data_IF_328405293972
#
_entry.id   IF_328405293972
#
_cell.length_a   1.000
_cell.length_b   1.000
_cell.length_c   1.000
_cell.angle_alpha   90.00
_cell.angle_beta   90.00
_cell.angle_gamma   90.00
#
_symmetry.space_group_name_H-M   'P 1'
#
loop_
_entity.id
_entity.type
_entity.pdbx_description
1 polymer ?
#
# COMPACT_ATOMS: atom_id res chain seq x y z
N UNK A 1 -19.68 0.66 20.94
CA UNK A 1 -19.32 0.47 19.10
C UNK A 1 -17.71 0.39 19.24
N UNK A 2 -17.01 0.47 18.93
CA UNK A 2 -15.70 0.27 18.75
C UNK A 2 -15.23 0.33 17.17
N UNK A 3 -14.78 1.81 16.85
CA UNK A 3 -14.31 1.95 14.87
C UNK A 3 -12.84 1.91 15.10
N UNK A 4 -11.53 1.21 14.36
CA UNK A 4 -10.87 1.63 14.29
C UNK A 4 -10.20 2.12 12.64
N UNK A 5 -9.57 2.47 12.28
CA UNK A 5 -9.14 2.76 11.03
C UNK A 5 -7.61 2.23 11.15
N UNK A 6 -7.06 1.77 9.64
CA UNK A 6 -5.86 1.70 9.65
C UNK A 6 -5.07 1.49 8.17
N UNK A 7 -3.99 0.86 7.94
CA UNK A 7 -3.25 0.35 6.68
C UNK A 7 -3.43 -1.27 7.12
N UNK A 8 -4.52 -2.06 6.23
CA UNK A 8 -4.36 -3.16 6.28
C UNK A 8 -3.47 -4.17 6.26
N UNK A 9 -2.33 -4.21 5.12
CA UNK A 9 -1.19 -4.65 4.40
C UNK A 9 0.05 -3.53 4.77
N UNK A 10 1.06 -4.07 4.63
CA UNK A 10 2.14 -3.45 3.98
C UNK A 10 2.70 -3.42 2.70
N UNK A 11 3.66 -2.59 2.35
CA UNK A 11 4.45 -2.40 1.49
C UNK A 11 4.94 -3.70 0.62
N UNK A 12 4.75 -4.81 1.60
CA UNK A 12 5.25 -6.23 1.06
C UNK A 12 4.24 -6.74 0.81
N UNK A 13 2.76 -6.87 0.81
CA UNK A 13 1.48 -7.11 1.31
C UNK A 13 1.54 -8.18 1.98
N UNK A 14 2.06 -7.84 3.12
CA UNK A 14 1.66 -8.86 4.20
C UNK A 14 1.06 -7.80 5.57
N UNK A 15 -0.02 -8.62 6.48
CA UNK A 15 -0.79 -7.46 7.05
C UNK A 15 0.12 -7.03 8.56
N UNK A 16 -0.26 -6.33 8.61
CA UNK A 16 0.29 -5.06 9.46
C UNK A 16 -0.12 -6.49 11.12
N UNK A 17 0.42 -6.29 12.21
CA UNK A 17 0.12 -7.64 13.65
C UNK A 17 -1.14 -7.20 14.13
N UNK A 18 -1.24 -5.86 14.19
CA UNK A 18 -2.69 -5.23 15.03
C UNK A 18 -3.54 -5.56 14.10
N UNK A 19 -3.27 -4.74 12.65
CA UNK A 19 -4.21 -5.32 11.22
C UNK A 19 -5.60 -6.32 11.47
N UNK A 20 -4.09 -7.89 11.73
CA UNK A 20 -4.10 -9.49 11.74
C UNK A 20 -5.74 -9.64 12.77
N UNK A 21 -5.31 -8.82 13.44
CA UNK A 21 -5.55 -9.16 14.83
C UNK A 21 -7.34 -8.30 15.01
N UNK A 22 -7.61 -6.91 14.08
CA UNK A 22 -8.67 -6.17 14.66
C UNK A 22 -9.33 -6.86 12.96
N UNK A 23 -8.74 -7.95 11.58
CA UNK A 23 -9.61 -8.45 11.30
C UNK A 23 -10.29 -9.81 11.35
N UNK A 24 -9.74 -10.02 12.16
CA UNK A 24 -10.39 -11.53 13.06
C UNK A 24 -10.88 -11.14 13.86
N UNK A 25 -11.65 -10.49 14.65
CA UNK A 25 -12.55 -9.80 15.43
C UNK A 25 -13.32 -8.96 15.30
N UNK A 26 -13.20 -8.33 13.84
CA UNK A 26 -14.18 -7.22 13.56
C UNK A 26 -15.63 -7.56 13.25
N UNK A 27 -16.67 -7.44 13.46
CA UNK A 27 -18.02 -8.00 12.87
C UNK A 27 -18.29 -7.63 12.31
N UNK A 28 -17.78 -6.27 11.54
CA UNK A 28 -17.64 -5.38 10.04
C UNK A 28 -16.42 -4.60 9.77
N UNK A 29 -16.32 -4.97 8.34
CA UNK A 29 -15.39 -4.70 7.37
C UNK A 29 -15.41 -3.73 6.87
N UNK A 30 -15.11 -2.27 6.70
CA UNK A 30 -14.94 -1.55 5.35
C UNK A 30 -13.98 -1.69 4.55
N UNK A 31 -14.12 -1.60 3.19
CA UNK A 31 -12.55 -0.98 2.52
C UNK A 31 -12.61 0.30 1.95
N UNK A 32 -11.83 1.16 2.42
CA UNK A 32 -11.69 2.86 1.90
C UNK A 32 -11.55 2.45 0.20
N UNK A 33 -11.81 2.55 -0.45
CA UNK A 33 -11.46 2.70 -2.06
C UNK A 33 -10.46 3.73 -2.46
N UNK A 34 -9.58 3.67 -2.86
CA UNK A 34 -8.73 4.26 -3.83
C UNK A 34 -8.13 3.70 -5.03
N UNK A 35 -7.63 4.84 -6.21
CA UNK A 35 -7.59 4.52 -7.48
C UNK A 35 -6.00 4.28 -7.16
N UNK A 36 -5.54 3.22 -8.58
CA UNK A 36 -4.21 2.83 -8.83
C UNK A 36 -3.58 4.31 -9.21
N UNK A 37 -2.39 4.40 -8.56
CA UNK A 37 -1.41 5.48 -9.40
C UNK A 37 -1.52 5.34 -11.13
N UNK A 38 -1.07 4.31 -11.16
CA UNK A 38 -0.89 4.22 -13.42
C UNK A 38 -1.93 3.56 -13.83
N UNK A 39 -3.21 3.64 -13.51
CA UNK A 39 -4.62 2.88 -13.70
C UNK A 39 -5.32 2.97 -13.41
N UNK A 40 -6.76 3.66 -14.08
CA UNK A 40 -8.09 3.40 -13.47
C UNK A 40 -8.80 2.14 -12.73
N UNK A 41 -8.11 1.66 -12.17
CA UNK A 41 -8.54 0.53 -11.43
C UNK A 41 -8.58 -0.11 -9.96
N UNK A 42 -9.60 -0.19 -9.52
CA UNK A 42 -8.86 -0.21 -7.75
C UNK A 42 -7.73 -0.85 -7.37
N UNK A 43 -7.15 0.33 -6.36
CA UNK A 43 -5.97 0.06 -5.88
C UNK A 43 -6.20 -0.82 -4.46
N UNK A 44 -5.14 -1.71 -4.36
CA UNK A 44 -5.26 -2.49 -2.99
C UNK A 44 -4.15 -3.52 -2.40
N UNK A 45 -2.84 -2.59 -3.40
CA UNK A 45 -1.86 -2.77 -2.63
C UNK A 45 -1.17 -1.39 -2.31
N UNK A 46 -0.05 -1.16 -1.71
CA UNK A 46 0.70 -0.12 -0.88
C UNK A 46 2.39 -0.61 -1.83
N UNK A 47 2.67 0.43 -2.94
CA UNK A 47 3.97 -0.07 -3.45
C UNK A 47 5.13 0.96 -3.05
N UNK A 48 6.26 0.27 -2.22
CA UNK A 48 7.47 1.31 -1.92
C UNK A 48 8.37 1.56 -3.19
N UNK A 49 8.68 2.82 -3.42
CA UNK A 49 9.53 3.05 -4.09
C UNK A 49 10.57 3.97 -3.46
N UNK A 50 12.50 3.51 -3.55
CA UNK A 50 13.36 4.03 -3.10
C UNK A 50 14.05 4.32 -4.35
N UNK A 51 14.66 5.57 -4.49
CA UNK A 51 15.56 6.01 -5.68
C UNK A 51 15.29 5.49 -7.07
N UNK A 52 13.59 5.53 -7.22
CA UNK A 52 12.54 5.21 -8.46
C UNK A 52 12.62 3.81 -8.88
N UNK A 53 13.02 2.97 -7.76
CA UNK A 53 12.87 1.45 -8.26
C UNK A 53 11.74 1.24 -6.63
N UNK A 54 10.95 -0.17 -7.15
CA UNK A 54 9.95 -0.83 -6.49
C UNK A 54 10.62 -1.40 -5.24
N UNK A 55 10.70 -1.85 -3.83
CA UNK A 55 11.12 -2.06 -2.76
C UNK A 55 10.11 -3.18 -2.18
N UNK A 56 10.38 -4.47 -2.15
CA UNK A 56 9.91 -5.14 -1.80
C UNK A 56 9.98 -6.42 -0.79
N UNK A 57 11.62 -5.46 0.01
CA UNK A 57 11.93 -6.03 1.21
C UNK A 57 12.61 -5.48 2.33
N UNK A 58 13.01 -5.39 3.52
CA UNK A 58 13.23 -4.25 4.15
C UNK A 58 12.47 -4.02 5.10
N UNK A 59 12.87 -2.74 6.55
CA UNK A 59 12.04 -2.98 7.27
C UNK A 59 10.42 -2.45 6.99
N UNK A 60 9.66 -3.11 7.76
CA UNK A 60 8.11 -2.71 7.44
C UNK A 60 8.04 -0.79 7.93
N UNK A 61 8.55 -0.37 9.10
CA UNK A 61 7.91 0.51 9.05
C UNK A 61 9.15 1.70 8.66
N UNK A 62 9.16 2.45 7.88
CA UNK A 62 9.88 3.82 7.30
C UNK A 62 8.76 5.08 7.52
N UNK A 63 9.39 5.99 8.28
CA UNK A 63 8.58 7.38 8.20
C UNK A 63 8.93 7.95 6.75
N UNK A 64 7.89 8.51 5.92
CA UNK A 64 8.16 8.63 4.22
C UNK A 64 7.08 8.84 3.74
N UNK A 65 6.91 10.39 2.86
CA UNK A 65 5.46 10.73 2.43
C UNK A 65 5.53 9.93 0.94
N UNK A 66 4.50 10.97 0.48
CA UNK A 66 4.39 10.81 -0.87
C UNK A 66 5.66 10.22 -2.13
N UNK A 67 6.92 10.74 -1.47
CA UNK A 67 8.03 10.58 -2.36
C UNK A 67 8.28 9.01 -2.25
N UNK A 68 7.47 8.08 -1.25
CA UNK A 68 8.17 6.97 -1.54
C UNK A 68 6.99 5.74 -1.41
N UNK A 69 5.53 5.85 -1.67
CA UNK A 69 4.06 4.98 -1.27
C UNK A 69 3.40 5.66 -2.52
N UNK A 70 2.95 4.29 -3.32
CA UNK A 70 2.35 4.55 -4.17
C UNK A 70 0.92 3.69 -4.04
N UNK A 71 -0.04 4.24 -3.85
CA UNK A 71 -1.57 2.87 -4.09
C UNK A 71 -1.25 2.49 -5.64
N UNK A 72 -1.09 0.89 -5.09
CA UNK A 72 -1.54 0.29 -6.61
C UNK A 72 -1.97 -0.92 -7.06
N UNK A 73 -2.96 -1.15 -8.34
CA UNK A 73 -3.53 -2.36 -8.42
C UNK A 73 -2.31 -3.28 -8.25
N UNK A 74 -2.90 -4.71 -8.02
CA UNK A 74 -1.86 -6.36 -8.24
C UNK A 74 -1.11 -5.94 -9.09
N UNK A 75 -1.83 -5.64 -10.08
CA UNK A 75 -0.82 -5.92 -11.61
C UNK A 75 0.09 -4.84 -11.48
N UNK A 76 0.01 -3.28 -11.13
CA UNK A 76 1.25 -2.57 -10.84
C UNK A 76 2.20 -2.73 -9.85
N UNK A 77 1.07 -3.36 -8.84
CA UNK A 77 2.68 -3.97 -7.65
C UNK A 77 3.69 -5.14 -8.32
N UNK A 78 3.29 -5.54 -9.01
CA UNK A 78 4.43 -6.58 -9.71
C UNK A 78 5.02 -6.01 -11.07
N UNK A 79 4.45 -5.10 -11.72
CA UNK A 79 4.62 -4.78 -13.05
C UNK A 79 4.74 -3.00 -12.98
N UNK A 80 5.66 -2.21 -12.23
CA UNK A 80 5.45 -0.81 -12.00
C UNK A 80 6.27 -0.02 -13.14
N UNK A 81 5.08 0.76 -14.06
CA UNK A 81 5.70 1.56 -15.16
C UNK A 81 6.81 2.30 -14.67
N UNK A 82 7.57 2.20 -14.66
CA UNK A 82 9.17 2.90 -13.65
C UNK A 82 8.85 4.13 -14.64
N UNK A 83 8.90 4.28 -16.05
CA UNK A 83 9.16 5.63 -16.74
C UNK A 83 8.50 6.34 -15.91
N UNK A 84 7.47 6.08 -15.46
CA UNK A 84 5.91 7.06 -15.01
C UNK A 84 5.90 7.57 -13.61
N UNK A 85 7.53 7.79 -12.81
CA UNK A 85 7.87 7.52 -11.54
C UNK A 85 9.21 8.20 -11.66
N UNK A 86 8.52 10.26 -11.35
CA UNK A 86 9.73 11.14 -11.72
C UNK A 86 10.71 10.88 -9.88
N UNK A 87 11.97 11.05 -10.44
CA UNK A 87 12.69 11.31 -9.30
C UNK A 87 12.57 12.09 -8.34
N UNK A 88 11.89 13.51 -8.38
CA UNK A 88 11.39 14.61 -7.79
C UNK A 88 10.14 15.15 -7.29
N UNK A 89 8.93 13.71 -7.62
CA UNK A 89 7.45 13.69 -6.95
C UNK A 89 7.61 13.23 -5.41
#
# INVERSE_FOLDING_TARGET
PVMAFGLKNDFRNELFEGSKYLLLYADKIEEMKTICWFCAKKAIMNLRIHDGQPVYEGKQVLIGGNESYYPVCRHHYFHPPLKQIDPAD
#
